data_IF_412069349866
#
_entry.id   IF_412069349866
#
_cell.length_a   1.000
_cell.length_b   1.000
_cell.length_c   1.000
_cell.angle_alpha   90.00
_cell.angle_beta   90.00
_cell.angle_gamma   90.00
#
_symmetry.space_group_name_H-M   'P 1'
#
loop_
_entity.id
_entity.type
_entity.pdbx_description
1 polymer ?
#
# COMPACT_ATOMS: atom_id res chain seq x y z
N UNK A 1 72.36 -57.47 10.64
CA UNK A 1 71.93 -56.17 9.35
C UNK A 1 70.38 -56.16 9.71
N UNK A 2 69.75 -55.06 10.48
CA UNK A 2 68.30 -55.03 10.48
C UNK A 2 67.75 -53.96 9.40
N UNK A 3 67.15 -54.57 8.36
CA UNK A 3 66.36 -53.49 7.67
C UNK A 3 65.79 -52.57 8.39
N UNK A 4 64.88 -51.71 8.66
CA UNK A 4 63.85 -50.95 9.36
C UNK A 4 63.47 -50.81 8.44
N UNK A 5 61.65 -50.52 8.08
CA UNK A 5 60.61 -51.26 7.50
C UNK A 5 60.05 -49.39 7.99
N UNK A 6 60.17 -48.18 6.88
CA UNK A 6 59.50 -47.12 7.31
C UNK A 6 57.64 -47.52 6.95
N UNK A 7 57.11 -47.32 7.85
CA UNK A 7 55.73 -47.06 7.34
C UNK A 7 55.04 -45.75 7.47
N UNK A 8 55.32 -44.95 5.65
CA UNK A 8 54.11 -43.88 5.74
C UNK A 8 53.10 -43.73 6.34
N UNK A 9 52.32 -43.47 7.00
CA UNK A 9 50.85 -43.06 7.25
C UNK A 9 50.79 -41.78 6.35
N UNK A 10 50.11 -41.90 5.72
CA UNK A 10 49.69 -40.74 4.56
C UNK A 10 48.22 -40.19 5.28
N UNK A 11 48.39 -39.48 6.35
CA UNK A 11 46.86 -38.87 6.70
C UNK A 11 46.09 -37.65 5.55
N UNK A 12 45.30 -38.25 4.96
CA UNK A 12 44.36 -37.56 4.20
C UNK A 12 43.57 -36.59 4.70
N UNK A 13 43.96 -35.38 4.56
CA UNK A 13 43.13 -34.46 5.49
C UNK A 13 41.82 -33.99 4.73
N UNK A 14 41.22 -34.63 4.69
CA UNK A 14 39.84 -34.20 3.95
C UNK A 14 39.28 -32.61 4.30
N UNK A 15 39.59 -31.49 3.61
CA UNK A 15 39.36 -30.24 4.06
C UNK A 15 37.69 -30.35 3.40
N UNK A 16 36.61 -30.72 4.31
CA UNK A 16 35.57 -30.02 4.03
C UNK A 16 35.60 -28.58 3.74
N UNK A 17 35.82 -28.40 2.63
CA UNK A 17 35.39 -27.29 2.15
C UNK A 17 33.74 -27.00 2.63
N UNK A 18 33.43 -26.61 3.74
CA UNK A 18 32.08 -25.99 3.71
C UNK A 18 32.12 -24.67 3.10
N UNK A 19 31.90 -24.55 1.89
CA UNK A 19 31.56 -23.48 1.30
C UNK A 19 30.73 -22.16 1.74
N UNK A 20 31.87 -21.42 2.68
CA UNK A 20 31.34 -20.00 3.03
C UNK A 20 31.08 -18.76 1.59
N UNK A 21 29.48 -19.01 1.51
CA UNK A 21 28.67 -18.37 0.78
C UNK A 21 28.97 -17.11 1.37
N UNK A 22 29.20 -15.55 0.17
CA UNK A 22 29.83 -14.63 0.78
C UNK A 22 28.30 -14.27 1.46
N UNK A 23 28.25 -14.27 2.68
CA UNK A 23 27.43 -13.17 3.14
C UNK A 23 27.49 -12.03 2.56
N UNK A 24 26.38 -10.97 1.61
CA UNK A 24 26.01 -10.46 1.47
C UNK A 24 25.75 -9.12 2.64
N UNK A 25 26.31 -8.06 2.64
CA UNK A 25 26.46 -7.09 3.46
C UNK A 25 25.34 -7.26 4.38
N UNK A 26 24.45 -7.13 5.51
CA UNK A 26 23.10 -7.05 6.23
C UNK A 26 22.65 -5.30 5.22
N UNK A 27 21.44 -5.37 5.14
CA UNK A 27 20.79 -4.46 4.94
C UNK A 27 21.11 -3.34 6.10
N UNK A 28 21.29 -1.74 5.56
CA UNK A 28 21.03 -1.18 7.14
C UNK A 28 19.74 -0.59 7.27
N UNK A 29 18.90 -0.50 8.52
CA UNK A 29 18.18 0.21 8.99
C UNK A 29 17.57 1.18 7.63
N UNK A 30 16.51 1.41 7.16
CA UNK A 30 15.46 1.89 6.35
C UNK A 30 16.14 1.83 4.73
N UNK A 31 15.44 2.25 4.20
CA UNK A 31 15.67 2.20 2.65
C UNK A 31 17.66 3.45 2.32
N UNK A 32 18.91 2.89 2.05
CA UNK A 32 19.78 3.52 2.17
C UNK A 32 19.94 3.73 0.72
N UNK A 33 20.48 4.97 0.05
CA UNK A 33 20.67 5.31 -1.45
C UNK A 33 21.66 3.88 -2.26
N UNK A 34 22.10 3.29 -1.45
CA UNK A 34 22.93 2.40 -2.17
C UNK A 34 21.76 0.93 -2.52
N UNK A 35 20.87 0.91 -1.62
CA UNK A 35 20.11 -0.50 -1.73
C UNK A 35 19.05 0.02 -2.72
N UNK A 36 18.33 1.92 -2.96
CA UNK A 36 17.09 2.11 -3.32
C UNK A 36 18.50 1.99 -5.10
N UNK A 37 19.09 2.67 -5.48
CA UNK A 37 20.04 2.57 -7.06
C UNK A 37 19.78 1.62 -6.91
N UNK A 38 20.26 0.46 -6.37
CA UNK A 38 20.07 -1.35 -6.59
C UNK A 38 19.27 -1.68 -7.24
N UNK A 39 18.06 -1.41 -6.41
CA UNK A 39 16.59 -2.01 -6.81
C UNK A 39 15.92 -1.28 -7.92
N UNK A 40 16.24 0.22 -8.28
CA UNK A 40 15.77 0.86 -9.41
C UNK A 40 16.23 0.15 -10.86
N UNK A 41 17.96 -0.40 -10.72
CA UNK A 41 18.26 -1.19 -11.35
C UNK A 41 17.97 -2.69 -12.18
N UNK A 42 17.75 -3.29 -11.12
CA UNK A 42 17.49 -4.79 -11.08
C UNK A 42 15.60 -5.17 -10.95
N UNK A 43 15.21 -4.37 -10.75
CA UNK A 43 13.68 -4.45 -10.28
C UNK A 43 12.94 -3.92 -11.31
N UNK A 44 12.04 -4.70 -12.28
CA UNK A 44 10.86 -3.49 -13.40
C UNK A 44 9.80 -4.77 -13.38
N UNK A 45 8.64 -4.32 -13.69
CA UNK A 45 7.47 -5.02 -14.11
C UNK A 45 6.47 -5.19 -12.53
N UNK A 46 6.75 -3.95 -11.54
CA UNK A 46 6.45 -4.52 -10.06
C UNK A 46 4.76 -4.37 -10.00
N UNK A 47 4.44 -5.28 -9.31
CA UNK A 47 2.98 -5.69 -9.28
C UNK A 47 2.74 -5.82 -8.01
N UNK A 48 1.67 -5.47 -7.15
CA UNK A 48 1.18 -6.22 -5.84
C UNK A 48 -0.40 -6.41 -5.93
N UNK A 49 -0.73 -7.86 -5.65
CA UNK A 49 -1.88 -8.25 -5.00
C UNK A 49 -1.66 -8.21 -3.47
N UNK A 50 -2.67 -7.47 -3.32
CA UNK A 50 -2.98 -7.09 -1.48
C UNK A 50 -4.45 -7.61 -1.41
N UNK A 51 -4.55 -8.68 -0.32
CA UNK A 51 -5.54 -8.89 0.27
C UNK A 51 -5.31 -8.58 1.91
N UNK A 52 -6.56 -8.46 2.57
CA UNK A 52 -6.62 -7.75 4.43
C UNK A 52 -7.96 -8.86 4.75
N UNK A 53 -7.84 -9.32 5.28
CA UNK A 53 -8.81 -9.63 6.36
C UNK A 53 -9.07 -8.52 7.70
N UNK A 54 -10.21 -7.74 7.74
CA UNK A 54 -10.42 -6.80 8.23
C UNK A 54 -11.49 -6.70 9.39
N UNK A 55 -11.11 -7.33 10.62
CA UNK A 55 -12.19 -7.23 12.23
C UNK A 55 -12.74 -6.40 12.06
N UNK A 56 -14.42 -6.17 12.72
CA UNK A 56 -14.94 -5.11 13.33
C UNK A 56 -14.62 -4.50 14.52
N UNK A 57 -13.72 -5.43 15.35
CA UNK A 57 -12.85 -5.23 16.69
C UNK A 57 -12.03 -4.51 16.64
N UNK A 58 -11.39 -3.32 16.69
CA UNK A 58 -10.14 -3.12 16.15
C UNK A 58 -8.67 -3.70 17.35
N UNK A 59 -9.19 -4.48 18.58
CA UNK A 59 -8.24 -5.24 19.00
C UNK A 59 -7.78 -6.44 18.52
N UNK A 60 -8.14 -6.78 17.53
CA UNK A 60 -8.40 -8.00 16.68
C UNK A 60 -6.77 -7.66 15.22
N UNK A 61 -6.49 -8.66 15.24
CA UNK A 61 -5.01 -8.50 13.85
C UNK A 61 -5.63 -7.90 12.92
N UNK A 62 -5.11 -7.49 11.76
CA UNK A 62 -5.55 -7.64 10.32
C UNK A 62 -4.77 -8.50 9.94
N UNK A 63 -5.23 -9.34 9.42
CA UNK A 63 -4.52 -10.68 8.90
C UNK A 63 -4.36 -10.21 7.04
N UNK A 64 -2.85 -10.36 6.72
CA UNK A 64 -2.86 -9.48 5.70
C UNK A 64 -2.04 -11.03 4.45
N UNK A 65 -1.90 -10.58 3.33
CA UNK A 65 -1.74 -11.05 2.37
C UNK A 65 -0.91 -10.48 0.96
N UNK A 66 0.35 -10.53 0.56
CA UNK A 66 1.14 -9.80 -0.39
C UNK A 66 1.61 -11.02 -1.65
N UNK A 67 1.34 -10.75 -2.81
CA UNK A 67 2.41 -11.34 -3.94
C UNK A 67 2.58 -10.78 -4.66
N UNK A 68 3.90 -10.38 -4.97
CA UNK A 68 4.66 -9.34 -5.34
C UNK A 68 4.97 -10.16 -6.35
N UNK A 69 4.92 -9.64 -7.84
CA UNK A 69 5.24 -9.91 -8.83
C UNK A 69 6.42 -9.07 -9.53
N UNK A 70 7.38 -9.18 -9.93
CA UNK A 70 8.62 -8.49 -10.51
C UNK A 70 9.75 -8.92 -11.68
N UNK A 71 10.27 -8.19 -12.45
CA UNK A 71 11.48 -8.88 -12.74
C UNK A 71 12.33 -8.41 -12.91
N UNK A 72 13.66 -9.57 -12.19
CA UNK A 72 14.80 -9.27 -12.34
C UNK A 72 16.20 -9.30 -13.21
N UNK A 73 16.71 -8.22 -13.63
CA UNK A 73 17.71 -8.35 -14.38
C UNK A 73 18.95 -9.21 -14.30
N UNK A 74 19.17 -9.61 -13.02
CA UNK A 74 20.13 -10.71 -12.63
C UNK A 74 19.74 -10.93 -11.43
N UNK A 75 20.15 -12.32 -11.36
CA UNK A 75 19.69 -13.22 -9.96
C UNK A 75 20.67 -12.53 -8.59
N UNK A 76 19.74 -11.95 -7.58
CA UNK A 76 20.62 -11.67 -6.62
C UNK A 76 19.31 -11.93 -5.43
N UNK A 77 19.42 -11.77 -4.32
CA UNK A 77 18.79 -11.19 -3.18
C UNK A 77 17.56 -9.94 -3.26
N UNK A 78 16.30 -10.35 -3.10
CA UNK A 78 15.65 -9.07 -3.18
C UNK A 78 15.27 -9.10 -1.12
N UNK A 79 15.42 -8.09 -1.51
CA UNK A 79 15.08 -7.11 0.00
C UNK A 79 14.07 -6.09 0.06
N UNK A 80 13.23 -6.40 0.78
CA UNK A 80 11.46 -6.27 1.10
C UNK A 80 11.73 -5.26 2.18
N UNK A 81 11.13 -4.42 2.46
CA UNK A 81 10.95 -3.39 3.25
C UNK A 81 9.73 -3.71 4.06
N UNK A 82 9.81 -4.46 5.92
CA UNK A 82 8.69 -4.18 6.48
C UNK A 82 9.31 -3.93 8.02
N UNK A 83 9.11 -2.82 8.55
CA UNK A 83 9.27 -2.21 9.70
C UNK A 83 8.10 -2.75 10.85
N UNK A 84 7.92 -3.92 10.90
CA UNK A 84 7.41 -4.76 12.14
C UNK A 84 7.65 -5.84 13.10
N UNK A 85 7.12 -6.30 14.24
CA UNK A 85 7.77 -7.55 14.58
C UNK A 85 8.19 -8.36 13.64
N UNK A 86 9.04 -9.09 13.99
CA UNK A 86 9.48 -10.41 12.93
C UNK A 86 8.47 -11.68 12.78
N UNK A 87 7.97 -11.42 14.10
CA UNK A 87 6.67 -12.94 14.27
C UNK A 87 5.44 -12.43 13.51
N UNK A 88 5.26 -11.33 13.14
CA UNK A 88 3.94 -11.08 12.14
C UNK A 88 4.38 -11.24 10.54
N UNK A 89 5.39 -12.13 10.25
CA UNK A 89 5.81 -12.75 8.99
C UNK A 89 5.67 -14.35 9.05
N UNK A 90 4.55 -14.33 8.46
CA UNK A 90 3.97 -16.13 8.72
C UNK A 90 4.35 -17.29 7.60
N UNK A 91 4.54 -16.80 6.63
CA UNK A 91 4.96 -17.32 5.56
C UNK A 91 5.54 -16.59 4.41
N UNK A 92 6.40 -17.67 4.09
CA UNK A 92 7.03 -16.98 2.53
C UNK A 92 7.40 -17.98 1.46
N UNK A 93 6.69 -17.62 0.24
CA UNK A 93 6.80 -18.63 -0.98
C UNK A 93 7.97 -17.94 -1.76
N UNK A 94 8.95 -18.80 -2.58
CA UNK A 94 9.21 -17.80 -3.72
C UNK A 94 9.22 -18.79 -4.77
N UNK A 95 8.46 -18.09 -5.98
CA UNK A 95 7.83 -19.19 -6.90
C UNK A 95 7.04 -20.36 -6.85
N UNK A 96 6.31 -20.39 -5.85
CA UNK A 96 5.69 -21.27 -5.36
C UNK A 96 6.36 -22.12 -4.57
N UNK A 97 7.64 -22.13 -3.89
CA UNK A 97 7.95 -22.78 -3.47
C UNK A 97 8.23 -22.23 -1.75
N UNK A 98 7.77 -22.87 -0.61
CA UNK A 98 8.37 -22.80 0.73
C UNK A 98 9.93 -22.14 0.68
N UNK A 99 10.30 -20.65 1.70
CA UNK A 99 11.01 -20.60 1.86
C UNK A 99 11.17 -19.92 2.77
N UNK A 100 12.85 -19.84 3.78
CA UNK A 100 13.12 -19.70 5.05
C UNK A 100 13.00 -18.14 5.46
N UNK A 101 12.27 -17.31 6.28
CA UNK A 101 11.95 -16.00 6.44
C UNK A 101 13.33 -15.52 7.21
N UNK A 102 14.01 -14.85 6.52
CA UNK A 102 15.03 -13.93 7.09
C UNK A 102 14.84 -12.68 7.06
N UNK A 103 14.70 -11.85 8.46
CA UNK A 103 14.32 -10.22 8.57
C UNK A 103 15.59 -9.84 9.13
N UNK A 104 16.28 -8.96 8.61
CA UNK A 104 17.57 -7.77 9.48
C UNK A 104 17.12 -6.38 8.90
N UNK A 105 17.49 -5.74 10.28
CA UNK A 105 17.31 -4.22 10.08
C UNK A 105 15.74 -3.53 9.58
N UNK A 106 14.60 -4.08 9.68
CA UNK A 106 13.34 -3.44 8.97
C UNK A 106 13.33 -4.59 7.64
N UNK A 107 13.84 -5.23 7.28
CA UNK A 107 13.72 -6.22 5.95
C UNK A 107 13.23 -7.47 6.21
N UNK A 108 13.14 -7.80 5.11
CA UNK A 108 12.62 -8.87 4.80
C UNK A 108 13.57 -9.33 3.30
N UNK A 109 14.85 -10.51 3.76
CA UNK A 109 16.05 -10.54 2.90
C UNK A 109 15.09 -12.10 2.15
N UNK A 110 14.98 -12.18 0.69
CA UNK A 110 14.75 -13.61 0.46
C UNK A 110 15.83 -13.41 -0.22
N UNK A 111 16.52 -15.41 -0.22
CA UNK A 111 17.67 -15.68 -0.57
C UNK A 111 17.39 -15.94 -2.28
N UNK A 112 18.68 -16.30 -2.92
CA UNK A 112 18.88 -16.47 -4.14
C UNK A 112 18.52 -17.97 -5.29
N UNK A 113 18.07 -18.31 -3.99
CA UNK A 113 18.11 -20.37 -4.02
C UNK A 113 16.84 -20.86 -4.82
N UNK A 114 15.43 -19.58 -4.84
CA UNK A 114 14.51 -19.73 -5.87
C UNK A 114 14.05 -18.71 -6.70
N UNK A 115 14.90 -17.62 -6.75
CA UNK A 115 14.76 -16.59 -7.87
C UNK A 115 15.42 -16.76 -8.92
N UNK A 116 15.57 -16.01 -10.36
CA UNK A 116 15.87 -16.45 -11.14
C UNK A 116 15.49 -14.65 -12.44
N UNK A 117 16.67 -14.97 -13.09
CA UNK A 117 16.50 -13.68 -14.02
C UNK A 117 15.08 -13.61 -14.70
N UNK A 118 14.63 -13.01 -14.82
CA UNK A 118 13.32 -12.62 -15.45
C UNK A 118 12.56 -12.75 -14.39
N UNK A 119 11.70 -13.10 -14.78
CA UNK A 119 10.06 -12.80 -13.85
C UNK A 119 10.45 -13.52 -12.45
N UNK A 120 9.72 -13.09 -11.67
CA UNK A 120 9.57 -13.71 -9.97
C UNK A 120 8.14 -13.26 -9.13
N UNK A 121 7.82 -14.08 -8.84
CA UNK A 121 6.66 -13.86 -7.47
C UNK A 121 7.53 -14.39 -6.00
N UNK A 122 7.11 -13.35 -5.23
CA UNK A 122 7.16 -13.79 -3.77
C UNK A 122 5.70 -13.57 -3.45
N UNK A 123 5.23 -14.38 -2.71
CA UNK A 123 4.10 -14.37 -1.84
C UNK A 123 4.02 -14.55 -0.09
N UNK A 124 3.83 -13.63 0.53
CA UNK A 124 3.59 -13.71 1.97
C UNK A 124 2.47 -13.29 3.07
N UNK A 125 2.36 -14.41 3.91
CA UNK A 125 1.58 -14.09 4.75
C UNK A 125 1.84 -13.35 6.10
N UNK A 126 1.43 -12.20 6.48
CA UNK A 126 1.59 -11.43 7.32
C UNK A 126 0.27 -11.17 8.29
N UNK A 127 1.00 -10.17 9.39
CA UNK A 127 0.37 -9.64 10.18
C UNK A 127 0.03 -7.71 9.91
N UNK A 128 -0.72 -7.56 9.52
CA UNK A 128 -0.46 -6.36 8.85
C UNK A 128 0.37 -5.34 10.54
N UNK A 129 1.00 -4.02 10.02
CA UNK A 129 1.05 -3.14 11.06
C UNK A 129 -0.06 -2.01 11.08
N UNK A 130 -0.22 -1.42 12.74
CA UNK A 130 -1.09 -0.38 13.16
C UNK A 130 -0.66 1.09 12.76
N UNK A 131 0.35 1.00 12.74
CA UNK A 131 0.76 2.99 12.89
C UNK A 131 0.88 3.71 11.76
N UNK A 132 -0.18 2.64 10.55
CA UNK A 132 -0.24 3.34 9.05
C UNK A 132 -1.75 3.39 8.72
N UNK A 133 -2.47 2.58 9.78
CA UNK A 133 -3.71 2.34 9.85
C UNK A 133 -4.30 2.87 10.35
N UNK A 134 -4.95 4.28 10.25
CA UNK A 134 -5.70 4.72 11.57
C UNK A 134 -7.38 3.57 11.76
N UNK A 135 -7.23 3.50 12.84
CA UNK A 135 -8.43 2.41 13.10
C UNK A 135 -9.15 2.76 14.62
N UNK A 136 -10.68 2.73 14.41
CA UNK A 136 -11.30 2.78 15.37
C UNK A 136 -12.06 1.45 14.87
N UNK A 137 -13.16 1.41 15.92
CA UNK A 137 -14.55 0.24 16.11
C UNK A 137 -15.37 0.40 15.01
N UNK A 138 -15.79 1.90 14.11
CA UNK A 138 -16.15 2.07 13.17
C UNK A 138 -15.76 2.04 11.46
N UNK A 139 -14.86 2.43 11.38
CA UNK A 139 -13.97 2.67 10.27
C UNK A 139 -12.69 2.70 10.87
N UNK A 140 -11.61 2.50 9.82
CA UNK A 140 -10.56 2.94 9.10
C UNK A 140 -9.55 3.68 7.76
N UNK A 141 -8.78 3.80 7.74
CA UNK A 141 -7.90 4.39 6.13
C UNK A 141 -6.77 3.90 6.69
N UNK A 142 -5.58 4.00 5.43
CA UNK A 142 -4.45 4.33 5.57
C UNK A 142 -3.94 5.69 5.29
N UNK A 143 -2.56 5.98 5.85
CA UNK A 143 -1.87 6.81 5.58
C UNK A 143 -0.42 6.76 5.45
N UNK A 144 -0.13 6.56 4.40
CA UNK A 144 1.22 6.03 4.16
C UNK A 144 2.17 6.51 4.08
N UNK A 145 2.16 8.05 3.76
CA UNK A 145 3.17 9.28 3.67
C UNK A 145 3.90 9.63 4.57
N UNK A 146 4.95 9.68 4.87
CA UNK A 146 6.02 10.32 3.26
C UNK A 146 6.59 8.40 2.93
N UNK A 147 6.34 7.39 3.85
CA UNK A 147 7.49 5.77 3.24
C UNK A 147 7.47 5.22 4.66
N UNK A 148 5.75 5.39 4.43
CA UNK A 148 5.09 4.18 5.92
C UNK A 148 4.64 2.84 5.55
N UNK A 149 4.39 2.37 4.57
CA UNK A 149 3.75 1.64 3.65
C UNK A 149 4.74 0.19 4.18
N UNK A 150 5.74 0.27 4.52
CA UNK A 150 6.55 -0.68 5.39
C UNK A 150 5.86 -1.21 6.55
N UNK A 151 5.16 -0.05 7.28
CA UNK A 151 4.81 -0.88 8.62
C UNK A 151 2.88 -1.10 8.52
N UNK A 152 2.43 -1.09 7.64
CA UNK A 152 1.21 -1.86 6.91
C UNK A 152 1.61 -3.41 6.30
N UNK A 153 2.37 -3.16 4.96
CA UNK A 153 2.74 -4.43 4.20
C UNK A 153 3.73 -4.71 3.96
N UNK A 154 4.81 -5.74 3.93
CA UNK A 154 6.02 -5.81 2.71
C UNK A 154 6.17 -5.46 1.50
N UNK A 155 6.55 -4.36 1.36
CA UNK A 155 6.65 -3.40 0.00
C UNK A 155 7.76 -3.34 -0.25
N UNK A 156 8.31 -2.50 -1.05
CA UNK A 156 9.60 -1.81 -1.89
C UNK A 156 8.67 -0.35 -1.57
N UNK A 157 9.12 0.60 -0.11
CA UNK A 157 8.74 1.40 0.14
C UNK A 157 10.09 2.44 -0.46
N UNK A 158 9.73 2.74 -1.84
CA UNK A 158 10.60 3.61 -2.43
C UNK A 158 9.81 4.13 -3.54
N UNK A 159 9.90 5.58 -3.33
CA UNK A 159 8.83 6.48 -4.86
C UNK A 159 8.84 6.23 -5.73
N UNK A 160 9.69 6.11 -6.22
CA UNK A 160 10.25 5.79 -7.32
C UNK A 160 10.11 4.14 -8.33
N UNK A 161 10.00 3.22 -7.18
CA UNK A 161 9.48 2.09 -7.40
C UNK A 161 7.72 1.93 -7.63
N UNK A 162 7.45 2.68 -8.93
CA UNK A 162 5.83 3.00 -9.08
C UNK A 162 5.14 1.31 -9.38
N UNK A 163 4.50 1.11 -8.69
CA UNK A 163 3.47 -0.50 -9.15
C UNK A 163 2.63 -0.38 -9.38
N UNK A 164 1.74 -1.37 -9.93
CA UNK A 164 0.31 -1.68 -10.37
C UNK A 164 -0.03 -2.42 -9.01
N UNK A 165 -0.71 -1.96 -8.05
CA UNK A 165 -1.90 -2.32 -7.05
C UNK A 165 -3.22 -3.14 -7.19
N UNK A 166 -3.42 -4.15 -7.18
CA UNK A 166 -4.50 -4.91 -6.95
C UNK A 166 -4.71 -5.35 -5.38
N UNK A 167 -6.29 -4.98 -5.19
CA UNK A 167 -6.73 -5.13 -3.65
C UNK A 167 -7.92 -5.80 -3.90
N UNK A 168 -7.45 -6.58 -2.51
CA UNK A 168 -8.97 -7.61 -1.98
C UNK A 168 -9.64 -7.04 -0.28
N UNK A 169 -10.40 -7.12 -0.25
CA UNK A 169 -10.49 -6.43 1.51
C UNK A 169 -11.95 -7.83 2.03
N UNK A 170 -11.52 -8.29 2.58
CA UNK A 170 -12.98 -8.78 3.11
C UNK A 170 -13.01 -8.40 4.91
N UNK A 171 -14.16 -7.57 4.87
CA UNK A 171 -14.35 -7.06 6.02
C UNK A 171 -16.10 -7.48 6.30
N UNK A 172 -16.18 -6.52 7.71
CA UNK A 172 -17.53 -7.20 7.85
C UNK A 172 -18.84 -6.20 7.52
N UNK A 173 -20.06 -7.23 6.98
CA UNK A 173 -21.23 -7.14 5.69
C UNK A 173 -21.83 -6.28 5.75
N UNK A 174 -21.63 -5.13 7.10
CA UNK A 174 -22.49 -3.73 6.92
C UNK A 174 -21.65 -2.53 6.61
N UNK A 175 -20.40 -2.84 6.41
CA UNK A 175 -19.06 -1.90 6.03
C UNK A 175 -19.10 -1.45 4.33
N UNK A 176 -18.91 -0.64 4.05
CA UNK A 176 -18.21 -0.29 2.96
C UNK A 176 -16.78 0.18 3.14
N UNK A 177 -16.56 -0.39 1.52
CA UNK A 177 -14.98 0.48 1.10
C UNK A 177 -14.75 0.77 -0.20
N UNK A 178 -13.58 1.87 0.18
CA UNK A 178 -13.20 2.98 -1.01
C UNK A 178 -11.75 2.47 -1.26
N UNK A 179 -11.00 2.41 -2.66
CA UNK A 179 -9.84 2.12 -2.31
C UNK A 179 -9.59 3.17 -4.07
N UNK A 180 -8.40 3.40 -4.35
CA UNK A 180 -7.59 3.66 -5.56
C UNK A 180 -8.17 3.33 -6.79
N UNK A 181 -8.92 2.16 -7.22
CA UNK A 181 -9.56 1.75 -7.84
C UNK A 181 -10.81 1.65 -7.88
N UNK A 182 -11.50 1.72 -8.88
CA UNK A 182 -12.93 1.36 -8.84
C UNK A 182 -13.49 -0.59 -8.73
N UNK A 183 -14.49 -0.52 -7.78
CA UNK A 183 -14.84 -2.15 -7.28
C UNK A 183 -15.15 -2.74 -8.58
N UNK A 184 -14.61 -4.51 -8.39
CA UNK A 184 -14.81 -4.92 -9.87
C UNK A 184 -15.75 -6.19 -9.61
N UNK A 185 -15.67 -6.61 -8.19
CA UNK A 185 -17.09 -7.26 -7.41
C UNK A 185 -16.81 -7.27 -6.28
N UNK A 186 -18.60 -7.44 -5.92
CA UNK A 186 -18.51 -8.22 -4.17
C UNK A 186 -19.52 -9.07 -3.95
N UNK A 187 -18.75 -10.02 -2.70
CA UNK A 187 -19.57 -11.61 -2.91
C UNK A 187 -19.87 -11.40 -1.52
N UNK A 188 -20.88 -11.53 -0.55
CA UNK A 188 -21.29 -11.81 0.70
C UNK A 188 -20.98 -13.04 0.68
N UNK A 189 -20.23 -13.61 2.49
CA UNK A 189 -20.12 -15.07 2.58
C UNK A 189 -20.00 -14.84 4.34
N UNK A 190 -20.89 -15.70 4.90
CA UNK A 190 -20.83 -15.86 6.00
C UNK A 190 -20.79 -14.37 7.22
N UNK A 191 -21.78 -13.57 6.83
CA UNK A 191 -21.89 -12.21 7.58
C UNK A 191 -20.37 -11.25 6.82
N UNK A 192 -19.37 -11.69 6.38
CA UNK A 192 -18.98 -10.89 5.88
C UNK A 192 -19.04 -10.45 4.06
N UNK A 193 -18.17 -9.10 3.80
CA UNK A 193 -18.12 -8.76 2.52
C UNK A 193 -16.72 -9.04 2.11
N UNK A 194 -16.55 -9.44 0.59
CA UNK A 194 -15.18 -9.70 0.28
C UNK A 194 -15.73 -9.02 -1.35
N UNK A 195 -14.94 -7.95 -1.27
CA UNK A 195 -14.66 -6.58 -2.04
C UNK A 195 -13.10 -6.85 -2.77
N UNK A 196 -13.45 -7.39 -4.30
CA UNK A 196 -12.06 -6.93 -4.91
C UNK A 196 -11.91 -5.37 -5.88
N UNK A 197 -11.20 -5.10 -5.89
CA UNK A 197 -10.76 -3.77 -6.87
C UNK A 197 -9.91 -4.35 -7.88
N UNK A 198 -9.96 -3.43 -8.91
CA UNK A 198 -9.38 -3.34 -10.18
C UNK A 198 -8.14 -2.89 -10.02
N UNK A 199 -7.34 -3.50 -10.99
CA UNK A 199 -5.73 -3.00 -11.33
C UNK A 199 -5.93 -1.53 -11.12
N UNK A 200 -4.60 -0.37 -10.55
CA UNK A 200 -4.66 0.81 -10.14
C UNK A 200 -3.90 0.85 -11.50
N UNK A 201 -3.52 2.18 -11.89
CA UNK A 201 -2.76 2.69 -12.57
C UNK A 201 -0.77 2.50 -11.85
N UNK A 202 0.06 2.46 -12.26
CA UNK A 202 1.29 2.09 -11.47
C UNK A 202 1.06 3.61 -10.82
N UNK A 203 1.40 3.08 -9.87
CA UNK A 203 1.56 4.15 -7.95
C UNK A 203 2.70 4.47 -7.15
N UNK A 204 3.10 5.23 -6.88
CA UNK A 204 3.96 5.18 -5.53
C UNK A 204 3.28 4.05 -4.04
N UNK A 205 4.29 3.95 -3.48
CA UNK A 205 3.80 2.95 -2.21
C UNK A 205 2.57 4.16 -1.51
N UNK A 206 3.24 4.80 -1.05
CA UNK A 206 2.94 5.74 -0.31
C UNK A 206 1.50 6.76 -0.38
N UNK A 207 1.45 6.77 -2.36
CA UNK A 207 -0.24 6.78 -2.68
C UNK A 207 -1.50 5.67 -2.22
N UNK A 208 -0.67 4.51 -2.24
CA UNK A 208 -1.82 3.46 -2.25
C UNK A 208 -2.69 3.00 -1.00
N UNK A 209 -3.97 3.46 -1.05
CA UNK A 209 -5.09 3.87 -0.44
C UNK A 209 -6.28 2.90 -0.25
N UNK A 210 -6.70 2.96 1.01
CA UNK A 210 -8.03 2.15 1.20
C UNK A 210 -8.56 3.01 2.55
N UNK A 211 -9.66 2.89 2.20
CA UNK A 211 -10.80 2.99 3.85
C UNK A 211 -11.80 2.24 3.53
N UNK A 212 -12.00 1.30 4.52
CA UNK A 212 -13.34 1.08 5.43
C UNK A 212 -14.24 0.87 6.40
N UNK A 213 -15.74 1.19 6.43
CA UNK A 213 -16.07 1.25 7.96
C UNK A 213 -17.94 1.73 7.53
N UNK A 214 -17.96 2.03 8.41
CA UNK A 214 -19.90 2.63 8.33
C UNK A 214 -19.97 3.86 7.73
N UNK A 215 -19.35 4.39 6.23
CA UNK A 215 -19.74 5.21 5.61
C UNK A 215 -21.35 5.56 5.50
N UNK A 216 -21.60 6.98 5.21
CA UNK A 216 -22.74 7.07 4.10
C UNK A 216 -21.93 8.08 2.92
N UNK A 217 -22.87 7.46 1.80
CA UNK A 217 -22.50 8.17 0.16
C UNK A 217 -23.26 9.25 -0.30
N UNK A 218 -22.88 9.93 -1.12
CA UNK A 218 -23.59 10.52 -1.77
C UNK A 218 -22.87 10.78 -3.42
N UNK A 219 -23.63 10.53 -4.18
CA UNK A 219 -23.18 10.34 -5.70
C UNK A 219 -23.74 11.84 -6.46
N UNK A 220 -22.64 12.17 -7.13
CA UNK A 220 -22.92 13.54 -8.44
C UNK A 220 -22.61 12.78 -9.85
N UNK A 221 -23.56 13.07 -10.73
CA UNK A 221 -22.70 12.68 -12.34
C UNK A 221 -22.74 13.80 -13.16
N UNK A 222 -21.92 14.34 -13.80
CA UNK A 222 -21.75 15.55 -14.95
C UNK A 222 -20.92 15.36 -15.70
N UNK A 223 -21.00 15.70 -16.83
CA UNK A 223 -20.26 15.47 -18.52
C UNK A 223 -19.83 14.22 -18.35
N UNK A 224 -20.64 12.97 -17.92
CA UNK A 224 -20.03 11.81 -17.40
C UNK A 224 -19.06 11.11 -16.85
N UNK A 225 -18.38 11.95 -15.92
CA UNK A 225 -18.12 11.59 -14.93
C UNK A 225 -18.74 11.53 -13.19
N UNK A 226 -18.77 10.43 -12.52
CA UNK A 226 -19.69 10.68 -11.46
C UNK A 226 -18.58 10.46 -10.39
N UNK A 227 -18.57 11.37 -9.29
CA UNK A 227 -17.94 11.12 -8.30
C UNK A 227 -18.58 11.21 -6.83
N UNK A 228 -18.05 9.96 -6.29
CA UNK A 228 -18.77 9.87 -4.80
C UNK A 228 -18.29 10.06 -3.66
N UNK A 229 -18.97 11.04 -2.45
CA UNK A 229 -18.63 11.78 -1.21
C UNK A 229 -19.11 10.58 -0.32
N UNK A 230 -17.91 9.94 0.49
CA UNK A 230 -18.11 9.32 1.68
C UNK A 230 -18.16 9.63 2.61
N UNK A 231 -18.96 9.89 3.98
CA UNK A 231 -18.65 10.81 4.85
C UNK A 231 -19.45 10.02 5.70
N UNK A 232 -19.55 10.48 7.22
CA UNK A 232 -19.94 10.43 8.66
C UNK A 232 -20.58 11.68 9.49
N UNK A 233 -20.66 12.46 8.40
CA UNK A 233 -21.56 13.62 9.52
C UNK A 233 -22.89 13.39 9.34
N UNK A 234 -23.29 13.62 10.27
CA UNK A 234 -24.75 13.27 10.83
C UNK A 234 -26.02 14.93 10.91
N UNK A 235 -25.34 15.96 11.27
CA UNK A 235 -25.82 17.22 10.95
C UNK A 235 -26.51 17.53 9.62
N UNK A 236 -28.05 17.47 9.02
CA UNK A 236 -28.36 18.01 8.45
C UNK A 236 -28.21 18.94 7.53
N UNK A 237 -27.56 20.17 8.27
CA UNK A 237 -26.89 21.14 7.99
C UNK A 237 -25.70 21.18 7.22
N UNK A 238 -24.87 20.70 7.87
CA UNK A 238 -23.81 20.20 7.34
C UNK A 238 -23.74 19.42 6.05
N UNK A 239 -24.61 18.27 6.29
CA UNK A 239 -24.52 17.49 5.05
C UNK A 239 -25.29 18.24 3.33
N UNK A 240 -25.55 19.37 3.72
CA UNK A 240 -26.36 19.68 2.86
C UNK A 240 -25.43 20.62 2.32
N UNK A 241 -24.08 20.73 2.87
CA UNK A 241 -23.14 21.25 1.84
C UNK A 241 -22.88 20.49 0.51
N UNK A 242 -23.02 19.54 0.52
CA UNK A 242 -22.64 18.37 -0.31
C UNK A 242 -22.57 18.54 -1.57
N UNK A 243 -23.59 19.66 -2.03
CA UNK A 243 -23.93 20.51 -3.41
C UNK A 243 -22.78 21.18 -3.82
N UNK A 244 -22.11 22.31 -2.45
CA UNK A 244 -21.37 23.11 -2.85
C UNK A 244 -19.82 22.33 -2.99
N UNK A 245 -19.60 21.64 -2.35
CA UNK A 245 -18.04 20.58 -2.35
C UNK A 245 -18.23 19.71 -3.25
N UNK A 246 -19.19 19.62 -4.36
CA UNK A 246 -19.09 18.87 -5.95
C UNK A 246 -19.02 19.62 -6.56
N UNK A 247 -19.48 21.22 -6.67
CA UNK A 247 -19.27 22.08 -7.12
C UNK A 247 -18.16 22.57 -7.20
N UNK A 248 -17.37 22.71 -6.48
CA UNK A 248 -16.03 22.77 -6.59
C UNK A 248 -14.81 21.73 -6.78
N UNK A 249 -15.36 20.80 -6.69
CA UNK A 249 -14.22 19.59 -7.24
C UNK A 249 -14.56 19.56 -8.80
N UNK A 250 -16.01 19.58 -9.45
CA UNK A 250 -15.88 19.34 -10.67
C UNK A 250 -15.26 20.82 -11.47
N UNK A 251 -15.21 22.26 -10.67
CA UNK A 251 -15.06 22.79 -11.06
C UNK A 251 -12.96 23.10 -11.02
N UNK A 252 -12.73 22.56 -10.57
CA UNK A 252 -10.98 21.97 -9.95
C UNK A 252 -10.82 21.15 -11.05
N UNK A 253 -11.48 20.04 -11.20
CA UNK A 253 -11.14 18.92 -12.11
C UNK A 253 -11.24 19.69 -13.69
N UNK A 254 -12.56 20.47 -13.93
CA UNK A 254 -12.48 21.17 -15.01
C UNK A 254 -11.52 22.25 -15.75
N UNK A 255 -11.21 22.90 -14.38
CA UNK A 255 -10.06 24.15 -14.64
C UNK A 255 -8.43 23.88 -15.10
N UNK A 256 -8.28 22.41 -14.36
CA UNK A 256 -6.91 21.64 -14.40
C UNK A 256 -6.93 21.01 -15.62
N UNK A 257 -7.83 20.48 -15.95
CA UNK A 257 -7.94 19.53 -17.94
C UNK A 257 -8.02 20.86 -18.67
N UNK A 258 -8.56 22.12 -18.72
CA UNK A 258 -8.59 22.99 -19.37
C UNK A 258 -7.19 23.55 -19.46
N UNK A 259 -6.58 24.17 -18.05
CA UNK A 259 -5.32 24.78 -18.54
C UNK A 259 -3.95 23.70 -18.48
N UNK A 260 -4.08 22.78 -18.14
CA UNK A 260 -2.99 21.69 -18.60
C UNK A 260 -2.92 21.32 -20.19
N UNK A 261 -4.27 21.29 -20.43
CA UNK A 261 -4.94 20.25 -21.76
C UNK A 261 -4.74 18.89 -21.79
N UNK A 262 -4.51 17.85 -20.23
CA UNK A 262 -4.40 16.87 -19.83
C UNK A 262 -5.56 16.40 -19.20
N UNK A 263 -6.98 15.51 -19.87
CA UNK A 263 -7.70 14.71 -19.05
C UNK A 263 -7.17 14.29 -17.80
N UNK A 264 -8.02 13.94 -16.90
CA UNK A 264 -7.52 13.35 -15.34
C UNK A 264 -7.73 11.59 -15.98
N UNK A 265 -6.17 11.11 -15.49
CA UNK A 265 -5.66 10.64 -15.95
C UNK A 265 -6.61 9.44 -15.37
N UNK A 266 -7.09 9.78 -13.98
CA UNK A 266 -7.50 8.19 -13.00
C UNK A 266 -8.92 7.75 -13.80
N UNK A 267 -9.14 6.66 -13.49
CA UNK A 267 -10.74 5.91 -13.73
C UNK A 267 -11.90 6.76 -13.09
N UNK A 268 -11.53 7.16 -11.54
CA UNK A 268 -12.22 7.76 -10.96
C UNK A 268 -11.92 8.93 -9.84
N UNK A 269 -13.04 9.38 -9.07
CA UNK A 269 -12.49 10.74 -8.70
C UNK A 269 -13.26 10.92 -7.20
N UNK A 270 -13.18 9.63 -6.12
CA UNK A 270 -13.70 10.02 -5.13
C UNK A 270 -13.23 10.65 -3.91
N UNK A 271 -14.45 11.27 -3.18
CA UNK A 271 -14.35 12.11 -2.02
C UNK A 271 -14.16 11.23 -0.55
N UNK A 272 -13.19 11.22 0.37
CA UNK A 272 -13.37 10.31 1.47
C UNK A 272 -13.52 11.56 2.98
N UNK A 273 -14.42 11.86 3.43
CA UNK A 273 -14.46 13.00 4.65
C UNK A 273 -14.12 12.41 6.09
N UNK A 274 -12.95 12.40 6.37
CA UNK A 274 -12.52 11.00 7.57
C UNK A 274 -12.56 12.24 8.75
N UNK A 275 -13.49 11.65 9.30
CA UNK A 275 -13.41 12.56 11.07
C UNK A 275 -12.06 12.74 11.82
N UNK A 276 -11.76 14.25 11.95
CA UNK A 276 -10.60 14.31 12.55
C UNK A 276 -9.26 14.08 12.01
N UNK A 277 -9.46 14.01 10.41
CA UNK A 277 -8.23 13.42 9.90
C UNK A 277 -6.73 14.36 10.04
N UNK A 278 -5.83 14.21 10.37
CA UNK A 278 -4.83 14.83 10.81
C UNK A 278 -4.18 15.51 9.65
N UNK A 279 -4.48 15.62 8.37
CA UNK A 279 -4.00 17.07 7.67
C UNK A 279 -5.29 17.65 6.57
N UNK A 280 -5.17 18.77 6.11
CA UNK A 280 -5.72 18.99 5.64
C UNK A 280 -6.61 18.10 4.06
N UNK A 281 -5.95 17.48 3.77
CA UNK A 281 -6.35 16.71 2.39
C UNK A 281 -5.07 15.28 2.69
N UNK A 282 -5.45 14.56 1.86
CA UNK A 282 -4.67 13.64 1.26
C UNK A 282 -4.83 13.04 -0.25
N UNK A 283 -3.77 13.27 -1.26
CA UNK A 283 -4.15 13.23 -2.91
C UNK A 283 -3.92 11.17 -2.88
N UNK A 284 -4.60 10.78 -2.56
CA UNK A 284 -4.63 9.51 -3.26
C UNK A 284 -5.42 9.31 -4.40
N UNK A 285 -5.03 8.81 -5.50
CA UNK A 285 -5.43 9.05 -6.71
C UNK A 285 -6.50 7.80 -6.74
N UNK A 286 -7.87 9.16 -7.03
CA UNK A 286 -9.02 7.82 -6.80
C UNK A 286 -9.93 7.76 -6.11
N UNK A 287 -9.31 7.89 -4.62
CA UNK A 287 -9.86 8.09 -3.14
C UNK A 287 -8.83 9.04 -2.74
N UNK A 288 -9.44 10.10 -2.59
CA UNK A 288 -8.88 11.48 -2.34
C UNK A 288 -9.47 11.63 -1.11
N UNK A 289 -8.63 11.82 0.32
CA UNK A 289 -9.07 11.71 1.75
C UNK A 289 -8.74 13.48 2.06
N UNK A 290 -10.19 13.81 2.90
CA UNK A 290 -9.86 15.33 3.24
C UNK A 290 -10.97 15.37 5.21
N UNK A 291 -10.31 16.25 5.65
CA UNK A 291 -10.45 16.58 6.86
C UNK A 291 -11.77 17.14 7.20
N UNK A 292 -12.84 16.43 8.11
CA UNK A 292 -14.34 17.01 7.77
C UNK A 292 -14.79 18.10 8.58
N UNK A 293 -13.55 18.88 9.10
CA UNK A 293 -14.07 20.46 9.56
C UNK A 293 -13.66 21.21 8.74
N UNK A 294 -12.52 20.81 7.97
CA UNK A 294 -12.05 21.64 6.33
C UNK A 294 -13.29 21.55 5.42
N UNK A 295 -14.03 20.37 5.02
CA UNK A 295 -15.15 20.54 4.55
C UNK A 295 -16.39 20.75 4.58
N UNK A 296 -16.90 20.50 6.00
CA UNK A 296 -17.86 20.75 6.14
C UNK A 296 -18.32 21.75 7.69
N UNK A 297 -18.39 22.94 6.75
CA UNK A 297 -18.36 24.22 7.70
C UNK A 297 -19.04 24.57 8.66
N UNK A 298 -18.96 25.70 9.34
CA UNK A 298 -20.39 25.83 10.55
C UNK A 298 -21.32 26.73 9.44
N UNK A 299 -22.95 26.89 10.62
CA UNK A 299 -23.57 26.87 9.64
C UNK A 299 -23.34 29.04 8.92
N UNK A 300 -22.34 29.59 9.67
CA UNK A 300 -21.88 30.97 8.83
C UNK A 300 -20.52 30.79 8.47
N UNK A 301 -20.31 30.67 7.72
CA UNK A 301 -18.92 30.05 7.25
C UNK A 301 -18.21 31.70 6.93
N UNK A 302 -17.17 31.98 7.51
CA UNK A 302 -16.80 33.29 6.91
C UNK A 302 -16.32 33.01 4.84
N UNK A 303 -15.67 33.97 4.72
CA UNK A 303 -15.65 33.78 3.11
C UNK A 303 -14.32 33.32 2.92
N UNK A 304 -13.47 33.64 4.28
CA UNK A 304 -11.95 32.76 4.61
C UNK A 304 -12.62 31.32 4.44
N UNK A 305 -12.98 30.96 5.22
CA UNK A 305 -13.14 29.22 5.40
C UNK A 305 -13.69 28.88 4.23
N UNK A 306 -14.69 29.63 3.20
CA UNK A 306 -14.99 29.09 1.79
C UNK A 306 -14.51 28.99 0.78
N UNK A 307 -13.29 30.12 0.84
CA UNK A 307 -12.24 30.17 -0.10
C UNK A 307 -11.27 28.80 0.50
N UNK A 308 -10.58 29.03 1.95
CA UNK A 308 -10.21 27.72 2.24
C UNK A 308 -10.29 26.10 1.92
N UNK A 309 -11.92 25.84 2.02
CA UNK A 309 -12.11 24.81 1.13
C UNK A 309 -11.66 24.40 0.09
N UNK A 310 -12.20 25.77 -0.52
CA UNK A 310 -11.84 26.03 -2.02
C UNK A 310 -10.40 25.51 -2.77
N UNK A 311 -9.61 26.21 -1.97
CA UNK A 311 -8.23 26.15 -2.10
C UNK A 311 -7.81 24.51 -1.82
N UNK A 312 -8.01 24.23 -0.92
CA UNK A 312 -7.87 22.28 -0.22
C UNK A 312 -8.03 21.51 -1.22
N UNK A 313 -9.44 22.05 -1.78
CA UNK A 313 -10.07 20.84 -2.72
C UNK A 313 -9.50 20.77 -4.29
N UNK A 314 -8.57 22.13 -4.59
CA UNK A 314 -8.23 22.35 -5.92
C UNK A 314 -6.49 22.12 -5.49
N UNK A 315 -6.22 22.15 -4.48
CA UNK A 315 -4.60 22.09 -3.76
C UNK A 315 -4.82 20.13 -4.74
N UNK A 316 -5.52 19.52 -3.95
CA UNK A 316 -5.17 18.12 -3.57
C UNK A 316 -5.65 17.54 -5.27
N UNK A 317 -6.50 18.06 -5.68
CA UNK A 317 -7.00 18.07 -7.01
C UNK A 317 -5.92 18.36 -8.25
N UNK A 318 -4.68 19.54 -8.09
CA UNK A 318 -3.65 19.63 -8.55
C UNK A 318 -2.67 18.66 -8.82
N UNK A 319 -1.76 17.53 -7.54
CA UNK A 319 -1.84 16.56 -7.36
C UNK A 319 -1.71 15.76 -8.37
N UNK A 320 -2.81 15.14 -9.18
CA UNK A 320 -3.69 14.60 -9.97
C UNK A 320 -3.21 14.51 -11.80
#
# INVERSE_FOLDING_TARGET
MKKQLFFIILLGVVELLAGCRPEGKEPETGVSIGLARQRKQDISNLQYRLKFRIPENKQEEVIGKVQITLKQEKVQPVVLDFREDPHKVKQLKVNGRPDSIRISNEHIVVGTDYLKKGANEIEIDFIAGNQSLNRNDEFLYTLLVPERARTLFPCFDQPDMKAVFTLQLDIPEQWVAVANAAVESETLHEGRKLIAFQPTQPLSTYLFSFVAGKWQQLAESRDGKTIVMYYRETDPQKVAQHTIIFDQVFASLKWLEDYTGIPYPFDKYDLVIVPGFQFGGMEHPGAVLYNDKRMFLGPHPTIEEELGRMELIAHETTHM
#
